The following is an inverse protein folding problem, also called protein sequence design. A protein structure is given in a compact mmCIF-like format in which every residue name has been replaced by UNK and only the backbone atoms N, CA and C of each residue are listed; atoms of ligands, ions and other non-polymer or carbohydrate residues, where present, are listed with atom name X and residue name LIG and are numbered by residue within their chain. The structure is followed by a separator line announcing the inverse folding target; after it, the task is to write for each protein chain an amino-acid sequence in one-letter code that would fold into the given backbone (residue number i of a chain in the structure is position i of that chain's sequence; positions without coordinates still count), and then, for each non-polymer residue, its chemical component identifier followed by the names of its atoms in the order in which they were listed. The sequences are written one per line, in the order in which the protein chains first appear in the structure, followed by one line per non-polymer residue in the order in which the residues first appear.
data_IF_431527303332
#
_entry.id   IF_431527303332
#
_cell.length_a   1.000
_cell.length_b   1.000
_cell.length_c   1.000
_cell.angle_alpha   90.00
_cell.angle_beta   90.00
_cell.angle_gamma   90.00
#
_symmetry.space_group_name_H-M   'P 1'
#
loop_
_entity.id
_entity.type
_entity.pdbx_description
1 polymer ?
#
# COMPACT_ATOMS: atom_id res chain seq x y z
N UNK A 1 40.59 36.15 9.73
CA UNK A 1 40.89 34.50 9.72
C UNK A 1 39.46 34.27 10.67
N UNK A 2 38.85 33.54 10.00
CA UNK A 2 37.59 32.97 10.38
C UNK A 2 38.32 31.51 11.28
N UNK A 3 37.80 31.94 12.55
CA UNK A 3 38.02 31.07 13.82
C UNK A 3 37.50 29.36 13.90
N UNK A 4 38.18 28.69 13.77
CA UNK A 4 38.26 27.01 13.73
C UNK A 4 36.85 26.92 14.71
N UNK A 5 36.26 27.29 15.76
CA UNK A 5 35.63 27.42 16.48
C UNK A 5 34.28 28.20 16.22
N UNK A 6 34.45 29.28 15.53
CA UNK A 6 33.07 29.67 14.86
C UNK A 6 32.92 28.39 13.80
N UNK A 7 33.15 28.25 13.19
CA UNK A 7 32.79 27.17 12.41
C UNK A 7 31.95 25.87 13.02
N UNK A 8 32.65 25.39 14.03
CA UNK A 8 32.17 24.67 14.30
C UNK A 8 30.74 24.61 15.81
N UNK A 9 30.38 26.18 16.04
CA UNK A 9 29.52 26.30 16.70
C UNK A 9 28.67 26.77 16.13
N UNK A 10 28.69 27.15 15.10
CA UNK A 10 27.45 27.41 13.48
C UNK A 10 26.63 26.19 13.22
N UNK A 11 27.69 25.33 12.91
CA UNK A 11 27.49 23.92 12.58
C UNK A 11 26.84 22.82 13.65
N UNK A 12 26.91 23.12 14.55
CA UNK A 12 26.46 22.59 15.93
C UNK A 12 24.91 23.08 16.18
N UNK A 13 24.67 24.44 15.86
CA UNK A 13 23.48 25.02 16.09
C UNK A 13 22.59 24.68 15.36
N UNK A 14 23.49 24.98 13.61
CA UNK A 14 22.24 24.58 12.41
C UNK A 14 21.97 23.09 12.73
N UNK A 15 22.58 22.33 12.48
CA UNK A 15 22.53 21.04 12.80
C UNK A 15 21.55 20.57 13.65
N UNK A 16 21.62 21.27 15.04
CA UNK A 16 20.81 21.14 15.80
C UNK A 16 19.31 21.18 15.66
N UNK A 17 19.28 22.59 15.06
CA UNK A 17 17.61 22.54 14.85
C UNK A 17 17.43 22.29 13.59
N UNK A 18 18.04 21.84 12.74
CA UNK A 18 17.58 20.88 11.59
C UNK A 18 17.29 20.14 11.90
N UNK A 19 18.07 19.11 13.33
CA UNK A 19 17.43 17.35 13.43
C UNK A 19 16.08 18.18 14.34
N UNK A 20 15.94 18.89 15.51
CA UNK A 20 15.00 19.09 16.05
C UNK A 20 13.67 19.63 14.92
N UNK A 21 13.95 20.38 14.32
CA UNK A 21 12.89 20.13 13.47
C UNK A 21 12.15 19.25 12.68
N UNK A 22 13.24 18.91 11.73
CA UNK A 22 12.71 17.47 11.19
C UNK A 22 12.07 16.59 12.00
N UNK A 23 12.72 15.99 13.17
CA UNK A 23 12.28 14.93 14.22
C UNK A 23 11.00 15.36 14.27
N UNK A 24 10.14 16.88 14.88
CA UNK A 24 9.39 17.22 15.13
C UNK A 24 8.28 16.71 14.13
N UNK A 25 8.71 17.12 13.02
CA UNK A 25 7.72 17.33 11.87
C UNK A 25 7.16 15.84 11.74
N UNK A 26 8.28 15.06 11.51
CA UNK A 26 7.57 13.49 11.33
C UNK A 26 7.09 12.93 12.33
N UNK A 27 7.63 13.23 13.60
CA UNK A 27 6.96 12.66 14.67
C UNK A 27 4.93 13.31 15.00
N UNK A 28 4.66 14.21 14.52
CA UNK A 28 3.50 15.02 14.91
C UNK A 28 2.34 14.65 13.48
N UNK A 29 3.68 14.42 12.39
CA UNK A 29 2.74 14.12 10.99
C UNK A 29 2.34 12.60 10.40
N UNK A 30 3.29 11.52 11.59
CA UNK A 30 2.98 10.74 11.16
C UNK A 30 2.28 9.53 11.00
N UNK A 31 1.00 9.67 11.83
CA UNK A 31 -0.11 9.52 12.00
C UNK A 31 -1.24 9.74 10.72
N UNK A 32 -1.33 11.14 9.90
CA UNK A 32 -1.60 11.71 9.22
C UNK A 32 -1.02 10.96 7.90
N UNK A 33 0.28 10.48 8.09
CA UNK A 33 1.00 10.04 6.67
C UNK A 33 0.38 8.47 6.60
N UNK A 34 0.49 7.67 7.74
CA UNK A 34 -0.45 6.56 7.89
C UNK A 34 -1.62 6.29 7.40
N UNK A 35 -2.76 7.70 7.94
CA UNK A 35 -3.78 7.10 7.15
C UNK A 35 -4.08 7.20 5.81
N UNK A 36 -3.51 8.50 5.49
CA UNK A 36 -3.36 8.80 3.43
C UNK A 36 -2.80 7.72 3.43
N UNK A 37 -1.62 7.17 3.40
CA UNK A 37 -0.89 6.07 3.00
C UNK A 37 -2.21 4.59 2.83
N UNK A 38 -3.18 4.70 4.09
CA UNK A 38 -3.83 3.38 3.44
C UNK A 38 -4.89 3.45 2.71
N UNK A 39 -5.22 4.92 2.95
CA UNK A 39 -6.53 5.29 1.74
C UNK A 39 -6.06 5.27 0.43
N UNK A 40 -4.71 5.90 0.39
CA UNK A 40 -4.54 5.59 -0.88
C UNK A 40 -3.99 4.37 -1.63
N UNK A 41 -3.37 3.42 -0.96
CA UNK A 41 -3.58 2.46 -0.92
C UNK A 41 -4.86 1.34 -1.46
N UNK A 42 -5.76 1.72 -0.63
CA UNK A 42 -7.54 1.11 -1.03
C UNK A 42 -7.44 2.07 -2.56
N UNK A 43 -7.68 3.09 -2.47
CA UNK A 43 -7.73 3.69 -3.28
C UNK A 43 -7.02 2.88 -4.89
N UNK A 44 -5.60 3.01 -4.62
CA UNK A 44 -4.80 1.86 -5.69
C UNK A 44 -5.65 1.08 -6.41
N UNK A 45 -6.12 -0.08 -5.35
CA UNK A 45 -6.68 -1.18 -5.61
C UNK A 45 -8.05 -0.74 -6.26
N UNK A 46 -8.83 0.42 -5.90
CA UNK A 46 -10.24 0.18 -6.33
C UNK A 46 -10.08 0.79 -7.64
N UNK A 47 -9.26 1.69 -8.09
CA UNK A 47 -8.46 2.05 -9.60
C UNK A 47 -8.28 0.93 -10.32
N UNK A 48 -8.24 0.11 -9.71
CA UNK A 48 -7.87 -1.05 -11.24
C UNK A 48 -9.59 -1.77 -11.74
N UNK A 49 -10.36 -1.34 -10.61
CA UNK A 49 -12.30 -1.65 -10.68
C UNK A 49 -12.55 -0.46 -11.49
N UNK A 50 -12.07 0.77 -11.72
CA UNK A 50 -12.84 1.81 -11.77
C UNK A 50 -13.64 2.00 -12.84
N UNK A 51 -13.52 1.25 -13.65
CA UNK A 51 -14.57 1.32 -14.99
C UNK A 51 -15.91 0.61 -14.68
N UNK A 52 -16.04 -0.40 -13.32
CA UNK A 52 -17.32 -1.07 -12.84
C UNK A 52 -17.60 -0.42 -12.29
N UNK A 53 -17.14 1.32 -11.30
CA UNK A 53 -17.59 1.85 -10.35
C UNK A 53 -18.62 2.82 -11.22
N UNK A 54 -19.67 3.13 -10.33
CA UNK A 54 -20.76 4.16 -11.06
C UNK A 54 -19.89 5.70 -10.72
N UNK A 55 -19.10 5.72 -10.21
CA UNK A 55 -18.78 7.27 -9.41
C UNK A 55 -17.21 7.28 -9.94
N UNK A 56 -16.45 8.19 -10.08
CA UNK A 56 -15.16 8.34 -10.26
C UNK A 56 -14.58 8.14 -8.77
N UNK A 57 -13.41 7.65 -8.35
CA UNK A 57 -12.53 7.28 -7.33
C UNK A 57 -11.94 8.99 -6.65
N UNK A 58 -11.76 9.79 -7.66
CA UNK A 58 -11.03 11.28 -7.16
C UNK A 58 -12.59 12.32 -6.91
N UNK A 59 -13.83 11.76 -6.78
CA UNK A 59 -14.78 11.99 -6.18
C UNK A 59 -15.52 11.92 -5.15
N UNK A 60 -15.10 10.89 -4.57
CA UNK A 60 -15.75 10.16 -3.54
C UNK A 60 -14.63 9.97 -1.89
N UNK A 61 -15.44 10.43 -0.98
CA UNK A 61 -14.67 11.02 0.00
C UNK A 61 -14.10 9.66 0.87
N UNK A 62 -13.06 10.11 1.55
CA UNK A 62 -12.51 8.49 2.46
C UNK A 62 -13.74 7.86 2.53
N UNK A 63 -14.86 7.74 3.78
CA UNK A 63 -15.21 6.84 4.32
C UNK A 63 -15.92 6.09 3.37
N UNK A 64 -16.29 6.98 1.91
CA UNK A 64 -17.24 5.99 1.22
C UNK A 64 -16.77 5.00 0.37
N UNK A 65 -14.73 5.74 0.47
CA UNK A 65 -13.91 4.17 -0.27
C UNK A 65 -13.82 3.22 0.68
N UNK A 66 -13.63 3.21 2.07
CA UNK A 66 -13.65 2.70 3.10
C UNK A 66 -14.77 1.81 3.38
N UNK A 67 -16.11 2.10 2.69
CA UNK A 67 -17.23 1.72 2.66
C UNK A 67 -17.55 0.67 1.96
N UNK A 68 -16.52 1.12 0.47
CA UNK A 68 -16.62 0.06 -0.74
C UNK A 68 -15.84 -1.06 -0.72
N UNK A 69 -14.72 -0.55 -0.26
CA UNK A 69 -13.46 -1.74 0.25
C UNK A 69 -14.09 -2.86 1.25
N UNK A 70 -14.84 -2.32 2.16
CA UNK A 70 -15.31 -3.40 3.40
C UNK A 70 -16.22 -3.98 2.66
N UNK A 71 -17.46 -3.59 1.97
CA UNK A 71 -18.42 -4.48 1.33
C UNK A 71 -18.44 -5.01 0.30
N UNK A 72 -17.51 -4.32 -0.71
CA UNK A 72 -17.49 -5.11 -1.73
C UNK A 72 -16.24 -5.54 -2.12
N UNK A 73 -15.62 -5.76 -1.30
CA UNK A 73 -13.97 -6.48 -1.52
C UNK A 73 -13.49 -7.41 -0.34
N UNK A 74 -13.46 -8.79 -0.82
CA UNK A 74 -12.96 -10.01 -0.35
C UNK A 74 -11.12 -9.61 -0.23
N UNK A 75 -10.82 -9.57 0.96
CA UNK A 75 -9.07 -9.74 1.28
C UNK A 75 -8.74 -11.30 1.43
N UNK A 76 -7.71 -11.84 0.61
CA UNK A 76 -7.08 -12.73 0.94
C UNK A 76 -5.74 -12.52 1.02
N UNK A 77 -4.60 -13.42 1.44
CA UNK A 77 -3.32 -13.72 1.44
C UNK A 77 -3.18 -15.01 0.77
N UNK A 78 -2.43 -15.31 -0.30
CA UNK A 78 -2.05 -15.85 -0.91
C UNK A 78 -0.05 -16.60 -1.26
N UNK A 79 -0.05 -17.76 -1.19
CA UNK A 79 1.45 -17.71 -1.25
C UNK A 79 1.52 -17.76 -2.90
N UNK A 80 2.99 -18.57 -3.46
CA UNK A 80 2.91 -18.38 -4.98
C UNK A 80 2.08 -19.95 -5.53
N UNK A 81 1.94 -20.57 -4.64
CA UNK A 81 1.00 -21.51 -5.23
C UNK A 81 -0.15 -21.53 -5.50
N UNK A 82 -1.24 -20.09 -4.97
CA UNK A 82 -2.01 -20.11 -4.70
C UNK A 82 -3.22 -20.27 -3.15
N UNK A 83 -2.25 -21.28 -2.38
CA UNK A 83 -2.84 -21.65 -1.14
C UNK A 83 -3.11 -20.24 0.08
N UNK A 84 -4.12 -20.05 0.59
CA UNK A 84 -4.87 -19.29 1.37
C UNK A 84 -3.64 -19.27 2.32
N UNK A 85 -3.27 -18.78 2.79
CA UNK A 85 -2.09 -18.45 4.34
C UNK A 85 -3.48 -17.56 5.43
N UNK A 86 -3.07 -18.35 6.62
CA UNK A 86 -4.50 -17.67 7.55
C UNK A 86 -3.67 -16.29 7.91
N UNK A 87 -4.43 -15.62 9.30
CA UNK A 87 -4.50 -14.56 9.48
C UNK A 87 -3.35 -14.36 10.42
N UNK A 88 -3.25 -15.43 11.19
CA UNK A 88 -2.10 -15.76 12.46
C UNK A 88 -0.63 -15.79 11.58
N UNK A 89 -0.59 -16.26 10.63
CA UNK A 89 0.70 -16.67 9.48
C UNK A 89 1.30 -15.10 9.49
N UNK A 90 0.28 -14.24 8.74
CA UNK A 90 0.62 -12.74 8.08
C UNK A 90 1.17 -12.36 9.33
N UNK A 91 0.40 -11.76 10.38
CA UNK A 91 0.87 -11.71 11.72
C UNK A 91 2.15 -12.12 12.27
N UNK A 92 2.32 -13.31 11.74
CA UNK A 92 3.68 -14.08 12.53
C UNK A 92 4.36 -13.28 11.50
N UNK A 93 4.42 -13.10 10.16
CA UNK A 93 5.24 -12.59 9.00
C UNK A 93 5.85 -10.77 9.55
N UNK A 94 5.32 -10.16 10.14
CA UNK A 94 5.36 -9.01 10.97
C UNK A 94 4.28 -7.87 10.54
N UNK A 95 3.26 -8.44 9.65
CA UNK A 95 2.07 -7.42 9.02
C UNK A 95 0.69 -7.25 10.14
N UNK A 96 0.66 -6.02 10.95
CA UNK A 96 -0.36 -6.17 11.41
C UNK A 96 -1.51 -5.85 10.82
N UNK A 97 -2.20 -6.43 11.85
CA UNK A 97 -4.03 -6.19 11.60
C UNK A 97 -4.14 -8.00 10.30
N UNK A 98 -3.38 -8.43 10.18
CA UNK A 98 -3.17 -9.83 9.25
C UNK A 98 -4.14 -9.74 7.75
N UNK A 99 -4.33 -8.65 6.73
CA UNK A 99 -4.77 -8.48 6.27
C UNK A 99 -4.50 -8.62 5.16
N UNK A 100 -5.08 -8.68 3.68
CA UNK A 100 -4.20 -7.87 2.46
C UNK A 100 -3.43 -6.77 2.44
N UNK A 101 -4.43 -5.90 2.72
CA UNK A 101 -4.29 -5.04 2.75
C UNK A 101 -3.10 -4.33 3.52
N UNK A 102 -2.84 -4.74 3.90
CA UNK A 102 -1.16 -4.50 5.60
C UNK A 102 -0.02 -5.28 4.90
N UNK A 103 -0.37 -6.11 3.65
CA UNK A 103 1.08 -6.96 3.22
C UNK A 103 2.04 -5.66 2.22
N UNK A 104 3.27 -5.43 2.62
CA UNK A 104 3.77 -4.60 1.42
C UNK A 104 4.81 -5.68 0.87
N UNK A 105 4.16 -5.69 -0.69
CA UNK A 105 4.32 -5.85 -1.61
C UNK A 105 6.04 -5.72 -2.18
N UNK A 106 6.63 -4.88 -1.87
CA UNK A 106 8.20 -4.37 -1.96
C UNK A 106 8.91 -5.17 -1.20
N UNK A 107 8.64 -5.20 0.02
CA UNK A 107 9.17 -6.25 1.04
C UNK A 107 9.28 -7.65 0.63
N UNK A 108 8.09 -7.94 0.00
CA UNK A 108 7.75 -9.57 0.07
C UNK A 108 8.72 -9.98 -1.65
N UNK A 109 8.74 -9.02 -2.35
CA UNK A 109 9.64 -9.03 -3.24
C UNK A 109 11.08 -9.46 -3.25
N UNK A 110 11.37 -8.84 -2.21
CA UNK A 110 12.58 -9.29 -1.76
C UNK A 110 12.91 -10.61 -1.26
N UNK A 111 12.04 -11.64 -0.68
CA UNK A 111 12.11 -12.91 -0.07
C UNK A 111 11.83 -13.57 -1.62
N UNK A 112 12.98 -14.94 -0.97
CA UNK A 112 12.25 -15.97 -2.07
C UNK A 112 11.34 -16.26 -2.19
N UNK A 113 11.21 -17.01 -3.80
CA UNK A 113 9.42 -17.51 -4.02
C UNK A 113 8.91 -18.15 -3.04
N UNK A 114 9.04 -18.77 -2.36
CA UNK A 114 8.61 -19.80 -1.06
C UNK A 114 8.07 -19.08 0.28
N UNK A 115 8.69 -18.29 0.60
CA UNK A 115 8.14 -17.12 1.36
C UNK A 115 7.19 -16.03 1.45
N UNK A 116 7.22 -15.49 0.11
CA UNK A 116 6.16 -14.46 -0.41
C UNK A 116 4.73 -14.60 -0.12
N UNK A 117 4.30 -13.76 0.86
CA UNK A 117 3.25 -13.42 1.12
C UNK A 117 2.64 -12.39 -0.40
N UNK A 118 0.95 -12.76 -1.00
CA UNK A 118 1.00 -12.30 -1.76
C UNK A 118 -0.68 -11.70 -1.76
N UNK A 119 -0.56 -9.96 -1.99
CA UNK A 119 -1.98 -10.06 -1.55
C UNK A 119 -2.84 -9.81 -2.63
N UNK A 120 -3.97 -11.03 -2.30
CA UNK A 120 -4.99 -10.79 -3.51
C UNK A 120 -6.67 -10.59 -3.15
N UNK A 121 -7.10 -9.84 -3.98
CA UNK A 121 -8.59 -9.39 -4.01
C UNK A 121 -9.45 -9.60 -4.88
N UNK A 122 -10.93 -9.83 -4.07
CA UNK A 122 -11.54 -10.43 -4.98
C UNK A 122 -13.09 -8.97 -4.87
N UNK A 123 -13.16 -8.41 -5.90
CA UNK A 123 -14.36 -6.99 -6.19
C UNK A 123 -15.54 -7.74 -6.45
N UNK A 124 -16.53 -7.44 -5.72
CA UNK A 124 -17.91 -8.13 -6.42
C UNK A 124 -18.95 -6.42 -6.95
N UNK A 125 -19.23 -6.77 -8.18
CA UNK A 125 -20.24 -5.76 -8.31
C UNK A 125 -21.39 -5.85 -7.67
N UNK A 126 -22.09 -4.61 -8.13
CA UNK A 126 -23.98 -4.63 -7.48
C UNK A 126 -24.54 -6.12 -8.18
N UNK A 127 -24.04 -6.44 -9.37
CA UNK A 127 -24.50 -7.35 -9.98
C UNK A 127 -24.18 -8.61 -10.14
N UNK A 128 -23.29 -8.62 -8.97
CA UNK A 128 -22.05 -10.36 -8.80
C UNK A 128 -21.36 -10.39 -9.40
N UNK A 129 -20.77 -9.66 -10.33
CA UNK A 129 -19.86 -10.00 -11.17
C UNK A 129 -18.49 -9.90 -10.93
N UNK A 130 -17.44 -11.06 -10.34
CA UNK A 130 -16.33 -10.65 -10.28
C UNK A 130 -15.60 -10.26 -10.58
N UNK A 131 -14.61 -9.55 -9.90
CA UNK A 131 -13.41 -9.17 -10.72
C UNK A 131 -11.80 -9.48 -9.99
N UNK A 132 -10.74 -10.14 -10.16
CA UNK A 132 -9.96 -10.82 -9.43
C UNK A 132 -8.86 -9.82 -9.73
N UNK A 133 -8.01 -9.04 -8.27
CA UNK A 133 -6.88 -8.08 -8.48
C UNK A 133 -5.72 -8.56 -7.71
N UNK A 134 -4.86 -8.22 -8.43
CA UNK A 134 -3.41 -8.78 -7.76
C UNK A 134 -2.45 -7.65 -7.81
N UNK A 135 -1.47 -7.57 -7.10
CA UNK A 135 -0.72 -6.44 -6.80
C UNK A 135 0.57 -6.57 -7.48
N UNK A 136 1.23 -6.02 -8.13
CA UNK A 136 2.60 -6.14 -8.78
C UNK A 136 3.46 -5.46 -8.97
N UNK A 137 4.66 -5.74 -8.32
CA UNK A 137 5.74 -4.77 -8.22
C UNK A 137 6.50 -4.96 -9.49
N UNK A 138 8.00 -3.98 -9.57
CA UNK A 138 8.69 -4.00 -10.97
C UNK A 138 9.83 -3.02 -10.76
N UNK A 139 10.92 -3.35 -11.44
CA UNK A 139 12.02 -2.03 -11.32
C UNK A 139 11.88 -1.15 -11.99
N UNK A 140 11.71 0.24 -12.14
CA UNK A 140 11.85 1.23 -12.90
C UNK A 140 13.19 1.80 -13.05
N UNK A 141 13.37 2.57 -14.05
CA UNK A 141 14.87 3.69 -14.08
C UNK A 141 15.18 4.11 -12.90
N UNK A 142 14.64 4.57 -11.53
CA UNK A 142 15.32 5.62 -10.74
C UNK A 142 14.45 4.50 -9.79
N UNK A 143 13.62 3.76 -9.51
CA UNK A 143 12.54 3.43 -8.54
C UNK A 143 11.83 1.81 -8.85
N UNK A 144 11.42 1.17 -7.59
CA UNK A 144 10.39 0.25 -7.72
C UNK A 144 9.05 0.63 -8.11
N UNK A 145 8.63 0.24 -9.49
CA UNK A 145 7.27 0.66 -9.53
C UNK A 145 6.27 -0.40 -9.35
N UNK A 146 5.20 -0.11 -8.81
CA UNK A 146 3.97 -0.75 -8.16
C UNK A 146 2.82 -0.47 -8.89
N UNK A 147 1.75 -1.40 -8.93
CA UNK A 147 0.13 -1.01 -9.01
C UNK A 147 -0.60 -2.64 -8.64
N UNK A 148 -1.83 -1.99 -9.51
CA UNK A 148 -2.91 -3.16 -9.72
C UNK A 148 -3.29 -3.62 -10.59
N UNK A 149 -3.78 -4.55 -11.03
CA UNK A 149 -4.39 -5.02 -11.76
C UNK A 149 -5.53 -6.06 -11.81
N UNK A 150 -6.72 -5.62 -12.45
CA UNK A 150 -7.90 -6.22 -12.25
C UNK A 150 -8.58 -7.15 -13.73
N UNK A 151 -8.28 -8.64 -12.94
CA UNK A 151 -8.91 -9.42 -14.06
C UNK A 151 -10.61 -9.47 -14.63
N UNK A 152 -11.32 -9.68 -14.91
CA UNK A 152 -12.30 -10.33 -15.14
C UNK A 152 -12.80 -11.68 -14.75
N UNK A 153 -14.11 -12.10 -14.42
CA UNK A 153 -14.40 -13.03 -14.04
C UNK A 153 -13.99 -14.14 -14.95
N UNK A 154 -13.22 -14.64 -16.45
CA UNK A 154 -13.24 -15.37 -17.06
C UNK A 154 -11.30 -15.29 -16.77
N UNK A 155 -10.57 -14.44 -15.92
CA UNK A 155 -9.58 -15.04 -15.88
C UNK A 155 -8.19 -14.05 -16.59
N UNK A 156 -8.71 -13.52 -17.66
CA UNK A 156 -8.05 -13.56 -19.18
C UNK A 156 -8.35 -12.08 -19.85
N UNK A 157 -9.60 -11.74 -19.70
CA UNK A 157 -9.44 -9.91 -19.45
C UNK A 157 -9.08 -9.06 -18.83
N UNK A 158 -8.41 -7.90 -19.01
CA UNK A 158 -8.05 -7.09 -18.09
C UNK A 158 -9.07 -6.20 -17.87
N UNK A 159 -9.29 -5.99 -16.51
CA UNK A 159 -10.67 -5.21 -16.74
C UNK A 159 -10.26 -3.45 -16.17
N UNK A 160 -8.61 -3.31 -15.48
CA UNK A 160 -7.70 -2.22 -15.77
C UNK A 160 -6.84 -2.30 -14.46
#
# INVERSE_FOLDING_TARGET
MHNTNQVIKFVLIMTTLVALTLAGLFTFLKPVHEANEALYNKKAILYAVASKLDTPISKMSPEKIDDIFTNSIDQKVVNQRGEEISKEDVIAAGYKGGRAEDVNIRKEKRKSDADRLLPFYTYTDSKGDKSYIVSIVGNGLWDEIWGNVALESNVNTIAG
#
